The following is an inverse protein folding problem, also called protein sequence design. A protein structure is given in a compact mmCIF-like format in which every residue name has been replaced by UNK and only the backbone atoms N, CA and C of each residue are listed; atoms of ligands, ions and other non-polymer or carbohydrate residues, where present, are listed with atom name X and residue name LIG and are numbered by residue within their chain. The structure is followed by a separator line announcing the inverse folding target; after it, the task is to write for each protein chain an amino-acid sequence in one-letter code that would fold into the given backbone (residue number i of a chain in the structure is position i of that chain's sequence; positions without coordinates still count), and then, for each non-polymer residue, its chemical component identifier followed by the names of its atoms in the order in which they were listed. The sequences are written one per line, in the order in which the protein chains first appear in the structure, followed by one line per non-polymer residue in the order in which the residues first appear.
data_IF_806463431838
#
_entry.id   IF_806463431838
#
_cell.length_a   1.000
_cell.length_b   1.000
_cell.length_c   1.000
_cell.angle_alpha   90.00
_cell.angle_beta   90.00
_cell.angle_gamma   90.00
#
_symmetry.space_group_name_H-M   'P 1'
#
loop_
_entity.id
_entity.type
_entity.pdbx_description
1 polymer ?
#
# COMPACT_ATOMS: atom_id res chain seq x y z
N UNK A 1 97.62 89.77 57.19
CA UNK A 1 98.25 88.61 56.41
C UNK A 1 97.45 87.02 57.02
N UNK A 2 97.52 86.32 55.92
CA UNK A 2 96.92 85.76 56.01
C UNK A 2 96.93 83.84 56.57
N UNK A 3 97.06 84.09 57.82
CA UNK A 3 96.84 82.64 58.95
C UNK A 3 95.79 81.35 58.23
N UNK A 4 96.64 80.63 57.60
CA UNK A 4 96.08 79.20 57.27
C UNK A 4 96.61 78.32 58.38
N UNK A 5 95.94 77.31 58.35
CA UNK A 5 96.02 75.96 58.96
C UNK A 5 95.80 75.76 60.34
N UNK A 6 94.44 75.98 60.85
CA UNK A 6 93.26 75.10 61.71
C UNK A 6 92.72 74.67 61.00
N UNK A 7 92.79 73.46 59.82
CA UNK A 7 91.62 73.39 59.01
C UNK A 7 91.73 71.81 58.85
N UNK A 8 92.49 70.68 59.03
CA UNK A 8 92.43 69.52 58.67
C UNK A 8 92.67 68.54 60.34
N UNK A 9 92.11 68.48 61.15
CA UNK A 9 91.33 67.96 61.95
C UNK A 9 90.01 67.84 62.23
N UNK A 10 89.19 68.45 62.17
CA UNK A 10 87.81 69.22 62.48
C UNK A 10 87.29 68.74 61.19
N UNK A 11 87.62 67.90 59.95
CA UNK A 11 86.64 67.72 58.96
C UNK A 11 86.47 66.38 58.98
N UNK A 12 86.38 64.95 59.68
CA UNK A 12 86.24 63.81 59.97
C UNK A 12 84.92 63.56 60.99
N UNK A 13 84.50 64.57 61.61
CA UNK A 13 83.33 64.06 62.88
C UNK A 13 82.37 65.28 62.36
N UNK A 14 81.43 64.58 61.30
CA UNK A 14 80.14 64.61 61.55
C UNK A 14 79.28 63.50 60.01
N UNK A 15 79.38 62.48 60.16
CA UNK A 15 78.85 61.45 59.69
C UNK A 15 77.57 61.72 60.32
N UNK A 16 76.21 61.92 59.06
CA UNK A 16 75.08 62.37 59.17
C UNK A 16 74.43 61.79 60.62
N UNK A 17 73.75 62.98 61.42
CA UNK A 17 72.78 62.49 62.30
C UNK A 17 71.18 62.68 61.08
N UNK A 18 70.83 61.19 61.07
CA UNK A 18 69.14 61.47 60.41
C UNK A 18 68.21 61.79 61.78
N UNK A 19 67.60 62.70 61.28
CA UNK A 19 66.70 63.54 62.43
C UNK A 19 64.90 63.46 61.93
N UNK A 20 64.97 61.98 62.35
CA UNK A 20 63.27 61.43 63.08
C UNK A 20 62.42 62.60 63.52
N UNK A 21 61.65 63.06 63.51
CA UNK A 21 60.47 63.85 63.84
C UNK A 21 59.59 63.53 65.05
N UNK A 22 60.24 63.43 66.35
CA UNK A 22 59.09 63.35 67.61
C UNK A 22 58.58 64.63 67.96
N UNK A 23 57.40 64.31 67.88
CA UNK A 23 56.02 65.46 68.59
C UNK A 23 55.82 64.29 69.74
N UNK A 24 56.25 65.16 71.41
CA UNK A 24 55.76 64.31 71.74
C UNK A 24 56.63 63.04 73.11
N UNK A 25 57.59 63.00 72.11
CA UNK A 25 59.00 61.91 72.67
C UNK A 25 60.42 62.72 71.79
N UNK A 26 61.55 61.83 72.72
CA UNK A 26 62.55 62.60 72.45
C UNK A 26 63.34 61.00 71.84
N UNK A 27 63.03 60.28 72.19
CA UNK A 27 62.94 59.00 71.37
C UNK A 27 61.95 58.17 70.43
N UNK A 28 61.69 58.83 69.09
CA UNK A 28 60.82 58.49 68.44
C UNK A 28 61.34 57.00 68.22
N UNK A 29 60.17 56.16 67.68
CA UNK A 29 60.22 54.68 66.90
C UNK A 29 61.13 54.92 66.34
N UNK A 30 62.48 54.05 65.94
CA UNK A 30 63.43 53.91 65.10
C UNK A 30 62.75 53.37 63.41
N UNK A 31 61.29 52.98 63.48
CA UNK A 31 61.09 52.75 61.58
C UNK A 31 59.79 53.81 61.47
N UNK A 32 60.11 55.26 62.06
CA UNK A 32 59.30 55.94 62.01
C UNK A 32 59.73 57.08 61.55
N UNK A 33 59.33 58.03 60.63
CA UNK A 33 59.92 59.51 60.16
C UNK A 33 59.39 60.43 60.91
N UNK A 34 57.89 60.09 61.14
CA UNK A 34 56.94 61.06 62.28
C UNK A 34 56.43 59.87 63.39
N UNK A 35 56.75 60.49 64.60
CA UNK A 35 56.47 59.55 65.73
C UNK A 35 55.46 60.63 66.59
N UNK A 36 54.25 60.96 66.79
CA UNK A 36 53.26 61.44 67.96
C UNK A 36 52.78 60.82 69.21
N UNK A 37 53.44 60.98 70.33
CA UNK A 37 53.26 60.30 71.85
C UNK A 37 52.26 61.79 72.12
N UNK A 38 50.87 60.82 72.44
CA UNK A 38 50.25 61.86 73.79
C UNK A 38 49.44 60.85 74.58
N UNK A 39 49.29 61.30 75.97
CA UNK A 39 48.33 60.49 76.97
C UNK A 39 46.96 61.11 76.85
N UNK A 40 46.44 62.34 75.92
CA UNK A 40 45.16 63.05 76.16
C UNK A 40 44.86 63.48 74.91
N UNK A 41 45.92 63.35 73.54
CA UNK A 41 45.53 64.49 72.62
C UNK A 41 46.05 63.21 71.43
N UNK A 42 44.67 63.86 70.50
CA UNK A 42 45.40 62.88 69.10
C UNK A 42 45.75 63.80 67.62
N UNK A 43 45.50 62.76 66.63
CA UNK A 43 46.64 63.81 65.80
C UNK A 43 45.18 64.12 64.97
N UNK A 44 45.14 65.85 64.18
CA UNK A 44 43.98 65.71 63.62
C UNK A 44 44.58 65.77 62.36
N UNK A 45 44.13 64.93 61.32
CA UNK A 45 44.52 64.72 59.79
C UNK A 45 44.05 65.86 59.21
N UNK A 46 44.43 65.98 58.01
CA UNK A 46 44.01 67.28 57.26
C UNK A 46 42.39 67.30 57.32
N UNK A 47 41.55 67.84 57.36
CA UNK A 47 40.41 67.90 56.93
C UNK A 47 39.84 68.58 55.51
N UNK A 48 39.35 67.87 54.66
CA UNK A 48 39.54 68.66 53.01
C UNK A 48 38.22 68.24 52.43
N UNK A 49 37.23 69.17 51.71
CA UNK A 49 35.93 68.38 51.51
C UNK A 49 36.34 67.54 49.59
N UNK A 50 36.19 66.85 50.03
CA UNK A 50 36.89 65.85 48.21
C UNK A 50 35.37 66.07 47.37
N UNK A 51 35.40 66.28 46.19
CA UNK A 51 34.58 66.02 45.59
C UNK A 51 33.65 65.29 44.37
N UNK A 52 35.00 64.21 44.44
CA UNK A 52 34.89 63.01 43.76
C UNK A 52 36.17 61.90 44.06
N UNK A 53 35.70 60.77 44.02
CA UNK A 53 36.88 59.96 44.65
C UNK A 53 37.95 59.92 43.34
N UNK A 54 37.62 60.76 42.32
CA UNK A 54 39.07 61.36 41.84
C UNK A 54 39.33 62.37 41.77
N UNK A 55 39.43 62.76 43.15
CA UNK A 55 39.32 64.12 43.24
C UNK A 55 41.13 64.99 43.29
N UNK A 56 41.93 65.34 42.49
CA UNK A 56 43.15 65.80 42.41
C UNK A 56 43.27 67.04 42.56
N UNK A 57 42.22 68.17 42.89
CA UNK A 57 42.09 69.27 42.48
C UNK A 57 42.34 70.17 44.13
N UNK A 58 41.65 69.24 45.23
CA UNK A 58 41.11 69.99 46.39
C UNK A 58 42.87 70.14 47.46
N UNK A 59 42.91 69.22 47.06
CA UNK A 59 44.82 69.35 47.60
C UNK A 59 45.73 69.64 46.72
N UNK A 60 46.48 70.81 47.29
CA UNK A 60 47.67 71.34 46.55
C UNK A 60 49.06 70.25 46.73
N UNK A 61 49.87 70.20 45.17
CA UNK A 61 50.92 69.29 44.78
C UNK A 61 50.87 68.18 44.64
N UNK A 62 49.58 67.92 43.42
CA UNK A 62 48.93 66.92 42.57
C UNK A 62 50.05 67.93 41.64
N UNK A 63 50.99 65.99 40.64
CA UNK A 63 51.57 66.44 39.56
C UNK A 63 50.62 66.63 38.03
N UNK A 64 49.42 66.67 38.30
CA UNK A 64 48.55 66.21 37.61
C UNK A 64 48.05 64.62 37.40
N UNK A 65 49.19 63.44 37.50
CA UNK A 65 48.70 62.13 37.58
C UNK A 65 48.17 61.62 38.83
N UNK A 66 47.99 62.49 39.85
CA UNK A 66 46.98 62.16 41.28
C UNK A 66 47.64 62.52 42.30
N UNK A 67 48.01 61.85 43.29
CA UNK A 67 48.73 62.07 44.57
C UNK A 67 49.77 60.66 44.61
N UNK A 68 50.28 60.75 45.87
CA UNK A 68 51.24 59.40 46.53
C UNK A 68 50.42 58.68 46.74
N UNK A 69 50.49 57.04 46.72
CA UNK A 69 49.75 56.16 47.55
C UNK A 69 49.90 56.24 49.12
N UNK A 70 48.96 56.59 49.49
CA UNK A 70 48.49 56.30 51.22
C UNK A 70 48.20 57.95 51.97
N UNK A 71 48.96 58.87 50.72
CA UNK A 71 47.81 59.89 51.45
C UNK A 71 46.66 60.13 52.30
N UNK A 72 46.63 60.51 53.64
CA UNK A 72 44.91 60.32 53.84
C UNK A 72 44.48 61.63 54.47
N UNK A 73 43.36 61.57 54.26
CA UNK A 73 42.55 62.74 54.44
C UNK A 73 41.45 62.19 55.08
N UNK A 74 40.84 63.37 55.97
CA UNK A 74 39.35 63.35 56.36
C UNK A 74 38.46 63.85 55.59
N UNK A 75 37.67 63.31 54.34
CA UNK A 75 36.82 63.82 53.70
C UNK A 75 35.74 64.50 54.83
N UNK A 76 35.03 65.75 54.67
CA UNK A 76 34.03 66.67 55.46
C UNK A 76 32.66 66.40 54.43
N UNK A 77 32.78 66.59 53.02
CA UNK A 77 31.46 66.48 51.88
C UNK A 77 30.94 65.48 51.74
N UNK A 78 29.37 65.28 52.19
CA UNK A 78 28.69 64.37 50.77
C UNK A 78 28.41 65.17 49.85
N UNK A 79 29.27 63.77 48.24
CA UNK A 79 28.83 63.89 47.19
C UNK A 79 29.34 62.85 46.60
N UNK A 80 28.16 62.70 45.93
CA UNK A 80 28.08 61.72 45.00
C UNK A 80 28.18 60.36 45.73
N UNK A 81 28.68 59.18 45.78
CA UNK A 81 29.09 58.01 46.33
C UNK A 81 30.08 57.93 47.79
N UNK A 82 30.12 59.38 48.00
CA UNK A 82 31.18 59.52 48.34
C UNK A 82 30.20 60.39 50.38
N UNK A 83 30.96 59.81 51.32
CA UNK A 83 30.41 60.49 52.27
C UNK A 83 31.48 60.86 53.18
N UNK A 84 30.93 61.96 54.54
CA UNK A 84 32.66 62.06 55.66
C UNK A 84 33.18 60.73 55.81
N UNK A 85 34.06 61.12 56.26
CA UNK A 85 35.43 59.68 56.64
C UNK A 85 36.81 59.81 56.63
N UNK A 86 37.55 58.91 56.74
CA UNK A 86 38.93 59.13 56.42
C UNK A 86 38.85 58.46 55.02
N UNK A 87 39.69 59.12 54.20
CA UNK A 87 40.44 58.39 52.80
C UNK A 87 41.66 58.42 52.90
N UNK A 88 42.09 57.32 51.91
CA UNK A 88 43.65 57.55 51.46
C UNK A 88 43.89 57.53 50.03
N UNK A 89 44.66 57.58 49.35
CA UNK A 89 45.33 57.52 48.23
C UNK A 89 45.69 56.57 47.61
N UNK A 90 44.99 55.50 46.52
CA UNK A 90 45.41 54.45 46.30
C UNK A 90 44.57 54.05 44.77
N UNK A 91 45.80 53.64 43.97
CA UNK A 91 45.43 53.47 42.54
C UNK A 91 44.53 54.38 42.08
N UNK A 92 45.20 55.53 41.70
CA UNK A 92 44.57 56.67 41.31
C UNK A 92 43.25 57.48 41.48
N UNK A 93 42.93 56.68 42.82
CA UNK A 93 41.56 57.02 43.54
C UNK A 93 41.57 57.58 45.24
N UNK A 94 40.68 57.86 45.57
CA UNK A 94 40.28 58.11 47.08
C UNK A 94 39.62 56.57 47.61
N UNK A 95 40.41 56.41 48.60
CA UNK A 95 39.83 54.95 49.26
C UNK A 95 39.21 55.21 50.85
N UNK A 96 37.94 54.71 50.78
CA UNK A 96 37.33 54.87 52.19
C UNK A 96 37.95 53.82 53.32
N UNK A 97 38.57 54.25 54.27
CA UNK A 97 38.64 53.00 55.53
C UNK A 97 37.43 53.13 55.77
N UNK A 98 36.79 51.95 55.49
CA UNK A 98 35.27 51.13 56.35
C UNK A 98 35.89 51.19 58.14
N UNK A 99 35.10 50.74 58.82
CA UNK A 99 34.95 50.87 60.48
C UNK A 99 33.56 48.95 59.80
N UNK A 100 34.06 48.24 61.23
CA UNK A 100 33.36 46.93 60.92
C UNK A 100 31.62 47.34 60.37
N UNK A 101 30.87 47.89 61.38
CA UNK A 101 29.94 48.45 61.22
C UNK A 101 29.20 48.55 59.78
N UNK A 102 30.13 49.80 59.21
CA UNK A 102 29.73 49.96 57.93
C UNK A 102 29.94 48.80 57.00
N UNK A 103 31.05 47.84 57.21
CA UNK A 103 31.26 46.17 56.16
C UNK A 103 29.73 45.79 56.45
N UNK A 104 29.76 45.33 58.23
CA UNK A 104 28.60 44.54 58.13
C UNK A 104 27.00 44.96 57.69
N UNK A 105 26.95 46.47 57.40
CA UNK A 105 25.65 47.09 56.76
C UNK A 105 26.27 46.80 55.27
N UNK A 106 27.20 46.51 54.70
CA UNK A 106 27.37 46.49 52.88
C UNK A 106 26.73 44.99 53.00
N UNK A 107 27.81 44.06 53.42
CA UNK A 107 27.38 42.86 52.97
C UNK A 107 25.79 42.08 53.33
N UNK A 108 25.40 42.70 54.38
CA UNK A 108 23.68 42.18 54.04
C UNK A 108 22.70 43.09 53.16
N UNK A 109 23.07 44.54 52.70
CA UNK A 109 22.65 45.04 51.84
C UNK A 109 22.78 44.77 50.37
N UNK A 110 23.87 44.00 50.19
CA UNK A 110 24.54 43.47 48.57
C UNK A 110 25.11 42.79 48.70
N UNK A 111 25.18 41.30 49.73
CA UNK A 111 26.15 40.35 49.92
C UNK A 111 25.48 38.87 49.22
N UNK A 112 23.96 38.78 49.45
CA UNK A 112 23.45 38.02 49.39
C UNK A 112 23.38 36.48 50.52
N UNK A 113 22.37 36.08 51.12
CA UNK A 113 22.65 34.71 52.34
C UNK A 113 22.46 33.06 52.19
N UNK A 114 22.57 33.28 50.76
CA UNK A 114 22.96 31.86 50.48
C UNK A 114 24.12 31.12 50.56
N UNK A 115 24.29 29.54 51.06
CA UNK A 115 25.24 28.84 50.91
C UNK A 115 25.17 27.64 50.33
N UNK A 116 25.84 26.91 49.93
CA UNK A 116 26.23 25.85 49.68
C UNK A 116 27.52 24.57 49.88
N UNK A 117 26.80 23.84 50.49
CA UNK A 117 27.75 22.61 51.25
C UNK A 117 28.26 21.46 50.95
N UNK A 118 27.58 21.58 49.42
CA UNK A 118 27.80 20.20 48.33
C UNK A 118 26.89 19.23 48.49
N UNK A 119 26.12 19.28 49.39
CA UNK A 119 25.00 18.31 49.64
C UNK A 119 23.53 18.79 50.03
N UNK A 120 23.19 20.64 50.23
CA UNK A 120 22.14 21.65 50.40
C UNK A 120 22.49 22.64 50.43
N UNK A 121 21.51 23.82 49.54
CA UNK A 121 21.71 25.12 50.02
C UNK A 121 20.90 25.57 51.34
N UNK A 122 21.44 26.36 51.86
CA UNK A 122 21.01 27.07 53.09
C UNK A 122 21.34 28.45 53.15
N UNK A 123 20.23 29.29 53.89
CA UNK A 123 20.39 30.71 53.84
C UNK A 123 20.13 30.87 55.29
N UNK A 124 21.05 31.96 55.57
CA UNK A 124 20.77 32.69 57.24
C UNK A 124 19.26 33.62 56.80
N UNK A 125 18.56 33.32 58.62
CA UNK A 125 16.99 33.92 57.91
C UNK A 125 17.12 35.45 59.14
N UNK A 126 16.35 36.19 58.57
CA UNK A 126 16.01 37.63 59.33
C UNK A 126 16.64 37.33 61.40
N UNK A 127 16.58 36.04 61.91
CA UNK A 127 16.71 35.90 63.09
C UNK A 127 18.44 35.40 63.36
N UNK A 128 19.47 35.19 62.21
CA UNK A 128 20.61 34.89 62.51
C UNK A 128 20.57 33.36 62.25
N UNK A 129 19.50 32.75 62.20
CA UNK A 129 19.40 30.97 61.99
C UNK A 129 19.46 30.47 60.32
N UNK A 130 20.59 29.65 60.71
CA UNK A 130 20.46 29.07 59.26
C UNK A 130 19.48 28.01 58.92
N UNK A 131 18.23 28.34 57.62
CA UNK A 131 17.42 27.45 57.05
C UNK A 131 17.51 26.41 55.92
N UNK A 132 17.35 25.49 55.88
CA UNK A 132 17.69 24.69 54.26
C UNK A 132 16.62 25.41 53.67
N UNK A 133 17.45 25.64 52.22
CA UNK A 133 16.51 25.54 51.02
C UNK A 133 16.26 24.56 50.62
N UNK A 134 14.78 24.24 50.64
CA UNK A 134 13.85 22.91 49.78
C UNK A 134 13.90 23.24 48.31
N UNK A 135 14.56 23.01 47.72
CA UNK A 135 13.85 22.82 45.71
C UNK A 135 13.43 21.67 44.91
N UNK A 136 12.95 20.57 45.91
CA UNK A 136 12.33 19.62 45.19
C UNK A 136 10.76 20.14 44.70
N UNK A 137 9.77 21.02 45.28
CA UNK A 137 8.69 21.67 44.54
C UNK A 137 9.29 22.51 43.34
N UNK A 138 10.21 23.09 43.21
CA UNK A 138 10.51 23.73 42.01
C UNK A 138 11.34 22.96 40.95
N UNK A 139 11.75 22.02 41.79
CA UNK A 139 12.07 20.79 40.17
C UNK A 139 11.07 19.78 39.82
N UNK A 140 10.14 19.47 40.89
CA UNK A 140 8.85 18.81 40.26
C UNK A 140 8.11 19.57 39.48
N UNK A 141 7.89 20.91 39.61
CA UNK A 141 6.90 21.76 38.81
C UNK A 141 7.71 22.13 37.15
N UNK A 142 9.47 21.89 37.13
CA UNK A 142 10.05 22.16 35.74
C UNK A 142 9.64 20.61 35.22
N UNK A 143 9.44 19.39 35.72
CA UNK A 143 9.86 17.82 35.36
C UNK A 143 9.06 17.93 34.19
N UNK A 144 9.41 17.83 32.80
CA UNK A 144 8.95 17.30 31.79
C UNK A 144 7.86 16.02 31.57
N UNK A 145 6.64 15.58 31.73
CA UNK A 145 5.33 14.53 31.98
C UNK A 145 5.48 13.92 30.71
N UNK A 146 5.88 13.12 30.44
CA UNK A 146 5.58 12.00 28.82
C UNK A 146 4.56 11.01 29.59
N UNK A 147 3.20 10.44 28.46
CA UNK A 147 2.15 9.72 29.19
C UNK A 147 2.19 8.56 28.44
N UNK A 148 1.85 7.26 28.77
CA UNK A 148 1.47 6.23 27.80
C UNK A 148 0.00 5.70 28.09
N UNK A 149 -1.19 5.99 27.64
CA UNK A 149 -2.20 6.01 28.11
C UNK A 149 -3.04 4.91 27.58
N UNK A 150 -3.50 3.32 27.88
CA UNK A 150 -4.40 2.63 26.95
C UNK A 150 -5.65 2.83 26.76
N UNK A 151 -6.05 2.92 25.91
CA UNK A 151 -7.84 3.06 25.40
C UNK A 151 -8.55 2.34 26.45
N UNK A 152 -10.05 2.78 26.99
CA UNK A 152 -10.57 2.77 27.54
C UNK A 152 -11.61 1.04 27.52
N UNK A 153 -11.62 0.95 26.10
CA UNK A 153 -12.14 -0.07 25.37
C UNK A 153 -11.49 -1.40 25.02
N UNK A 154 -10.53 -1.43 25.68
CA UNK A 154 -9.58 -2.45 25.55
C UNK A 154 -9.58 -3.11 23.98
N UNK A 155 -9.41 -2.02 22.72
CA UNK A 155 -9.40 -2.10 21.90
C UNK A 155 -7.99 -2.27 21.05
N UNK A 156 -6.91 -2.82 21.54
CA UNK A 156 -5.55 -2.52 22.11
C UNK A 156 -4.68 -1.33 21.31
N UNK A 157 -6.11 -0.03 21.49
CA UNK A 157 -4.69 1.05 21.45
C UNK A 157 -4.59 1.84 22.57
N UNK A 158 -2.98 2.70 22.59
CA UNK A 158 -2.38 3.16 23.10
C UNK A 158 -2.45 4.39 22.74
N UNK A 159 -2.64 5.93 23.34
CA UNK A 159 -1.97 7.44 23.06
C UNK A 159 -0.96 7.05 24.04
N UNK A 160 0.22 7.67 22.90
CA UNK A 160 1.32 8.32 24.12
C UNK A 160 1.70 9.56 23.69
N UNK A 161 1.79 10.71 24.57
CA UNK A 161 1.67 12.08 24.82
C UNK A 161 3.21 12.88 25.28
N UNK A 162 3.69 12.83 23.98
CA UNK A 162 4.90 13.23 24.31
C UNK A 162 5.36 14.78 25.09
N UNK A 163 6.43 15.38 25.66
CA UNK A 163 6.87 16.70 26.79
C UNK A 163 6.35 18.12 25.99
N UNK A 164 5.88 17.84 24.64
CA UNK A 164 5.09 19.01 24.21
C UNK A 164 3.68 19.20 23.78
N UNK A 165 3.29 17.43 24.51
CA UNK A 165 2.01 17.99 23.90
C UNK A 165 1.20 17.06 23.21
N UNK A 166 2.13 16.61 22.48
CA UNK A 166 1.47 16.04 20.85
C UNK A 166 1.16 14.66 21.15
N UNK A 167 -0.10 14.13 20.54
CA UNK A 167 -0.17 12.86 21.27
C UNK A 167 -0.37 11.74 19.94
N UNK A 168 0.49 10.67 20.03
CA UNK A 168 0.68 9.71 19.19
C UNK A 168 -0.59 8.41 19.33
N UNK A 169 -1.22 8.14 18.51
CA UNK A 169 -1.81 7.07 18.47
C UNK A 169 -1.28 5.69 17.89
N UNK A 170 -0.56 4.77 18.90
CA UNK A 170 -0.30 3.01 18.83
C UNK A 170 -1.47 2.54 18.60
N UNK A 171 -1.69 1.61 17.42
CA UNK A 171 -2.91 0.87 17.27
C UNK A 171 -2.08 -0.77 16.87
N UNK A 172 -2.06 -1.38 18.15
CA UNK A 172 -1.59 -2.67 17.97
C UNK A 172 -1.82 -3.74 17.66
N UNK A 173 -3.31 -3.56 17.18
CA UNK A 173 -4.29 -4.59 16.42
C UNK A 173 -3.97 -4.30 14.77
N UNK A 174 -4.12 -2.95 14.55
CA UNK A 174 -4.14 -2.94 13.21
C UNK A 174 -2.72 -3.42 12.12
N UNK A 175 -1.97 -3.25 13.44
CA UNK A 175 0.09 -3.55 12.64
C UNK A 175 -0.38 -4.89 12.65
N UNK A 176 -0.69 -5.61 14.04
CA UNK A 176 -0.73 -7.23 13.88
C UNK A 176 -1.53 -7.83 12.21
N UNK A 177 -2.73 -6.94 12.16
CA UNK A 177 -3.27 -7.34 10.69
C UNK A 177 -2.85 -6.73 9.48
N UNK A 178 -2.05 -5.77 9.38
CA UNK A 178 -1.34 -5.24 8.61
C UNK A 178 0.05 -6.30 8.15
N UNK A 179 0.47 -6.80 9.64
CA UNK A 179 1.74 -7.63 8.77
C UNK A 179 1.33 -9.15 8.89
N UNK A 180 0.16 -9.63 8.75
CA UNK A 180 -0.65 -10.67 9.46
C UNK A 180 0.18 -11.80 7.95
N UNK A 181 0.04 -11.91 7.03
CA UNK A 181 0.85 -12.81 6.09
C UNK A 181 2.55 -12.74 6.85
N UNK A 182 2.85 -11.82 6.95
CA UNK A 182 4.34 -11.63 7.24
C UNK A 182 4.35 -13.03 8.52
N UNK A 183 3.87 -12.48 9.70
CA UNK A 183 3.64 -13.49 10.70
C UNK A 183 3.13 -14.79 10.51
N UNK A 184 2.19 -15.36 9.50
CA UNK A 184 2.17 -16.54 9.74
C UNK A 184 2.66 -17.36 8.96
N UNK A 185 3.61 -16.89 8.15
CA UNK A 185 5.03 -17.80 7.48
C UNK A 185 6.14 -17.39 7.72
N UNK A 186 6.46 -16.93 8.89
CA UNK A 186 7.33 -17.27 10.17
C UNK A 186 7.35 -18.67 10.86
N UNK A 187 8.62 -19.54 10.22
CA UNK A 187 8.31 -21.29 10.62
C UNK A 187 7.93 -21.19 12.01
N UNK A 188 8.66 -20.47 13.21
CA UNK A 188 7.80 -20.72 14.55
C UNK A 188 6.16 -20.70 14.93
N UNK A 189 5.69 -19.67 14.19
CA UNK A 189 4.06 -19.88 14.30
C UNK A 189 3.39 -20.57 13.30
N UNK A 190 4.19 -21.20 11.95
CA UNK A 190 3.20 -22.39 11.70
C UNK A 190 3.86 -23.44 12.23
N UNK A 191 4.86 -23.98 12.98
CA UNK A 191 5.35 -24.95 13.75
C UNK A 191 4.54 -25.04 14.80
N UNK A 192 3.92 -23.82 15.31
CA UNK A 192 2.78 -23.60 16.83
C UNK A 192 1.27 -23.86 16.43
N UNK A 193 1.31 -23.34 15.32
CA UNK A 193 0.27 -23.54 14.41
C UNK A 193 -0.37 -25.46 14.03
N UNK A 194 0.50 -25.68 13.22
CA UNK A 194 0.43 -27.42 13.18
C UNK A 194 0.45 -27.75 14.29
N UNK A 195 1.40 -27.76 15.87
CA UNK A 195 1.04 -28.54 16.90
C UNK A 195 -0.10 -28.12 17.63
N UNK A 196 -0.70 -27.25 17.58
CA UNK A 196 -2.06 -26.74 18.03
C UNK A 196 -3.48 -27.41 17.09
N UNK A 197 -3.10 -27.67 15.81
CA UNK A 197 -3.89 -28.25 14.89
C UNK A 197 -3.58 -29.81 15.41
N UNK A 198 -2.68 -30.23 15.50
CA UNK A 198 -2.31 -31.78 15.81
C UNK A 198 -2.16 -32.34 17.52
N UNK A 199 -2.31 -31.16 18.60
CA UNK A 199 -2.77 -31.94 19.84
C UNK A 199 -4.09 -31.64 20.06
N UNK A 200 -4.86 -30.89 19.34
CA UNK A 200 -6.59 -31.22 19.48
C UNK A 200 -6.90 -33.12 18.85
N UNK A 201 -6.62 -34.07 20.11
CA UNK A 201 -7.38 -35.21 19.42
C UNK A 201 -8.31 -35.28 18.60
N UNK A 202 -8.31 -36.16 17.54
CA UNK A 202 -9.45 -36.31 17.11
C UNK A 202 -9.31 -35.85 15.64
N UNK A 203 -8.40 -35.00 14.93
CA UNK A 203 -8.40 -33.88 13.98
C UNK A 203 -7.51 -35.73 12.97
N UNK A 204 -8.53 -35.84 11.90
CA UNK A 204 -8.66 -36.73 10.58
C UNK A 204 -7.66 -35.60 9.49
N UNK A 205 -6.38 -36.29 9.24
CA UNK A 205 -5.75 -35.67 7.97
C UNK A 205 -5.86 -36.67 6.58
N UNK A 206 -5.83 -36.27 5.39
CA UNK A 206 -5.68 -37.04 4.25
C UNK A 206 -4.66 -36.74 3.81
N UNK A 207 -3.88 -37.66 3.08
CA UNK A 207 -2.26 -37.06 1.92
C UNK A 207 -2.83 -37.56 1.06
N UNK A 208 -4.24 -37.96 0.16
CA UNK A 208 -3.79 -38.69 -1.23
C UNK A 208 -3.90 -40.09 -0.85
N UNK A 209 -3.07 -40.72 -0.23
CA UNK A 209 -3.53 -42.01 -0.17
C UNK A 209 -4.08 -42.93 1.37
N UNK A 210 -4.21 -41.88 2.69
CA UNK A 210 -4.75 -42.67 3.45
C UNK A 210 -5.67 -41.58 4.30
N UNK A 211 -6.06 -42.32 5.48
CA UNK A 211 -6.96 -40.94 6.25
C UNK A 211 -5.74 -41.54 7.60
N UNK A 212 -5.53 -40.88 8.51
CA UNK A 212 -4.67 -40.93 9.67
C UNK A 212 -5.65 -39.85 10.09
N UNK A 213 -5.44 -40.40 11.96
CA UNK A 213 -5.71 -39.59 12.80
C UNK A 213 -4.89 -39.29 14.24
N UNK A 214 -4.42 -38.59 14.89
CA UNK A 214 -3.58 -38.63 15.97
C UNK A 214 -4.39 -39.22 17.53
N UNK A 215 -4.31 -40.07 18.18
CA UNK A 215 -4.84 -40.12 19.58
C UNK A 215 -4.94 -39.43 20.38
N UNK A 216 -5.57 -39.75 21.60
CA UNK A 216 -5.52 -39.31 22.76
C UNK A 216 -3.86 -39.18 23.68
N UNK A 217 -3.40 -40.19 22.71
CA UNK A 217 -1.53 -40.06 23.54
C UNK A 217 -0.51 -39.53 22.81
N UNK A 218 -0.98 -39.01 21.17
CA UNK A 218 -0.13 -38.19 20.55
C UNK A 218 0.12 -38.93 19.44
N UNK A 219 0.09 -40.18 19.31
CA UNK A 219 0.79 -41.32 18.21
C UNK A 219 -0.83 -41.29 16.43
N UNK A 220 0.03 -41.24 16.29
CA UNK A 220 -0.65 -41.22 15.03
C UNK A 220 -1.01 -42.65 14.46
N UNK A 221 -2.34 -42.38 14.35
CA UNK A 221 -2.75 -43.87 13.94
C UNK A 221 -3.31 -43.95 12.26
N UNK A 222 -3.19 -44.77 11.76
CA UNK A 222 -3.73 -44.84 10.72
C UNK A 222 -5.18 -45.95 10.00
N UNK A 223 -6.01 -45.43 9.30
CA UNK A 223 -7.33 -45.93 9.33
C UNK A 223 -7.04 -47.29 7.94
N UNK A 224 -6.32 -48.03 8.46
CA UNK A 224 -6.38 -49.16 6.84
C UNK A 224 -8.10 -49.26 6.55
N UNK A 225 -8.40 -48.75 5.54
CA UNK A 225 -9.90 -48.94 5.09
C UNK A 225 -9.50 -50.43 4.29
N UNK A 226 -8.67 -51.11 4.12
CA UNK A 226 -8.45 -52.02 3.25
C UNK A 226 -8.75 -53.46 3.37
N UNK A 227 -8.67 -53.67 5.41
CA UNK A 227 -9.29 -54.38 5.76
C UNK A 227 -10.67 -54.46 6.31
N UNK A 228 -11.06 -53.48 6.01
CA UNK A 228 -12.58 -53.13 6.73
C UNK A 228 -13.37 -53.67 5.18
N UNK A 229 -12.70 -53.36 4.31
CA UNK A 229 -13.25 -53.62 2.75
C UNK A 229 -13.47 -55.22 2.93
N UNK A 230 -12.15 -55.48 2.65
CA UNK A 230 -11.41 -57.22 2.73
C UNK A 230 -12.53 -58.23 3.85
N UNK A 231 -12.98 -57.69 4.97
CA UNK A 231 -13.65 -58.13 5.96
C UNK A 231 -15.38 -57.81 5.43
N UNK A 232 -15.86 -57.28 4.70
CA UNK A 232 -17.34 -56.86 3.94
C UNK A 232 -17.05 -58.24 2.77
N UNK A 233 -16.13 -57.79 2.64
CA UNK A 233 -16.28 -58.91 0.85
C UNK A 233 -16.72 -60.07 0.84
N UNK A 234 -17.52 -60.76 0.51
CA UNK A 234 -18.10 -62.23 0.31
C UNK A 234 -17.37 -62.56 -1.00
N UNK A 235 -16.93 -63.99 -0.87
CA UNK A 235 -16.21 -64.10 -2.04
C UNK A 235 -17.28 -65.42 -2.65
N UNK A 236 -17.99 -64.88 -3.69
CA UNK A 236 -19.07 -66.08 -4.83
C UNK A 236 -18.18 -66.11 -5.84
N UNK A 237 -18.35 -67.48 -6.18
CA UNK A 237 -17.47 -68.22 -6.78
C UNK A 237 -18.61 -68.81 -7.81
N UNK A 238 -18.10 -68.31 -9.20
CA UNK A 238 -18.76 -68.76 -10.25
C UNK A 238 -17.90 -69.70 -10.97
N UNK A 239 -18.20 -71.30 -11.20
CA UNK A 239 -17.52 -71.97 -11.93
C UNK A 239 -18.40 -72.49 -13.43
N UNK A 240 -17.66 -72.48 -14.58
CA UNK A 240 -18.08 -73.35 -15.82
C UNK A 240 -17.23 -74.61 -15.92
N UNK A 241 -18.17 -75.63 -16.33
CA UNK A 241 -17.80 -77.18 -16.43
C UNK A 241 -18.02 -77.14 -17.91
N UNK A 242 -16.62 -76.64 -18.39
CA UNK A 242 -16.58 -76.96 -20.06
C UNK A 242 -17.02 -77.90 -20.52
N UNK A 243 -16.87 -78.89 -19.73
CA UNK A 243 -16.89 -80.65 -20.25
C UNK A 243 -18.56 -81.01 -20.36
N UNK A 244 -19.07 -80.15 -19.34
CA UNK A 244 -20.72 -80.93 -19.20
C UNK A 244 -21.56 -79.50 -19.77
N UNK A 245 -21.03 -78.64 -19.90
CA UNK A 245 -21.47 -76.82 -20.52
C UNK A 245 -22.39 -76.70 -19.36
N UNK A 246 -21.88 -77.14 -17.60
CA UNK A 246 -23.27 -76.68 -16.83
C UNK A 246 -22.37 -75.29 -16.16
N UNK A 247 -23.33 -74.51 -15.46
CA UNK A 247 -22.38 -73.24 -14.39
C UNK A 247 -23.06 -73.51 -13.21
N UNK A 248 -22.16 -73.59 -12.35
CA UNK A 248 -22.20 -74.08 -10.92
C UNK A 248 -21.65 -72.49 -10.11
N UNK A 249 -22.56 -72.31 -9.13
CA UNK A 249 -22.99 -71.37 -8.29
C UNK A 249 -22.05 -71.90 -7.01
N UNK A 250 -21.52 -71.26 -6.20
CA UNK A 250 -21.42 -71.76 -5.13
C UNK A 250 -21.53 -70.31 -3.86
N UNK A 251 -22.41 -70.35 -2.91
CA UNK A 251 -22.51 -69.44 -1.76
C UNK A 251 -21.96 -69.07 -0.98
N UNK A 252 -22.31 -68.54 -0.28
CA UNK A 252 -21.35 -67.42 0.72
C UNK A 252 -21.27 -68.78 2.05
N UNK A 253 -22.19 -69.88 2.34
CA UNK A 253 -21.96 -70.50 2.80
C UNK A 253 -21.74 -72.07 2.39
N UNK A 254 -21.34 -71.84 0.87
CA UNK A 254 -20.22 -72.95 0.64
C UNK A 254 -21.23 -73.93 0.01
N UNK A 255 -22.33 -73.79 -0.45
CA UNK A 255 -23.60 -74.84 -1.16
C UNK A 255 -23.36 -74.29 -2.16
N UNK A 256 -23.49 -75.28 -3.10
CA UNK A 256 -23.40 -75.93 -4.42
C UNK A 256 -24.58 -76.05 -5.21
N UNK A 257 -24.91 -74.77 -5.88
CA UNK A 257 -26.33 -74.89 -6.99
C UNK A 257 -25.29 -75.17 -8.96
N UNK A 258 -25.79 -76.16 -8.86
CA UNK A 258 -25.83 -76.45 -10.85
C UNK A 258 -26.84 -76.34 -11.57
N UNK A 259 -26.19 -75.75 -12.49
CA UNK A 259 -27.66 -74.84 -13.76
C UNK A 259 -26.86 -75.31 -14.81
N UNK A 260 -27.66 -76.52 -15.42
CA UNK A 260 -27.53 -77.12 -16.36
C UNK A 260 -28.09 -76.56 -18.01
N UNK A 261 -26.73 -75.94 -18.47
CA UNK A 261 -26.80 -74.87 -19.46
C UNK A 261 -27.10 -75.56 -20.81
N UNK A 262 -27.03 -77.02 -21.68
CA UNK A 262 -26.85 -77.49 -22.04
C UNK A 262 -28.90 -77.72 -22.51
N UNK A 263 -29.23 -77.98 -21.34
CA UNK A 263 -30.84 -77.80 -21.24
C UNK A 263 -32.03 -76.98 -21.70
N UNK A 264 -30.98 -75.64 -21.95
CA UNK A 264 -31.49 -74.35 -22.05
C UNK A 264 -31.60 -74.62 -23.68
N UNK A 265 -30.60 -75.13 -24.70
CA UNK A 265 -30.34 -74.51 -25.74
C UNK A 265 -30.56 -75.60 -26.29
N UNK A 266 -31.75 -76.12 -27.09
CA UNK A 266 -31.92 -76.97 -28.32
C UNK A 266 -32.04 -76.08 -29.32
N UNK A 267 -31.15 -76.63 -30.25
CA UNK A 267 -31.06 -76.05 -31.64
C UNK A 267 -31.62 -76.07 -33.10
N UNK A 268 -32.00 -75.09 -33.80
CA UNK A 268 -33.06 -74.98 -34.88
C UNK A 268 -32.49 -74.28 -36.21
N UNK A 269 -32.57 -74.36 -37.10
CA UNK A 269 -32.50 -73.99 -38.45
C UNK A 269 -32.47 -72.23 -38.82
N UNK A 270 -31.76 -71.01 -39.71
CA UNK A 270 -32.87 -70.13 -40.03
C UNK A 270 -32.23 -70.42 -41.47
N UNK A 271 -33.71 -70.33 -42.43
CA UNK A 271 -33.32 -69.86 -43.48
C UNK A 271 -33.55 -68.41 -43.77
N UNK A 272 -32.96 -68.13 -45.18
CA UNK A 272 -32.82 -66.99 -45.56
C UNK A 272 -34.04 -66.92 -46.91
N UNK A 273 -34.48 -65.95 -47.55
CA UNK A 273 -34.83 -65.71 -49.22
C UNK A 273 -33.85 -64.42 -49.83
N UNK A 274 -33.96 -64.20 -50.71
CA UNK A 274 -33.04 -63.58 -51.64
C UNK A 274 -32.89 -61.71 -51.24
N UNK A 275 -33.84 -61.11 -50.68
CA UNK A 275 -34.04 -60.03 -50.16
C UNK A 275 -32.83 -59.34 -49.13
N UNK A 276 -32.74 -60.70 -48.09
CA UNK A 276 -31.92 -60.82 -47.08
C UNK A 276 -30.40 -61.74 -46.95
N UNK A 277 -29.48 -61.56 -47.18
CA UNK A 277 -28.32 -61.99 -47.60
C UNK A 277 -27.73 -62.18 -46.36
N UNK A 278 -27.32 -63.34 -46.19
CA UNK A 278 -26.09 -63.68 -45.38
C UNK A 278 -24.65 -63.40 -45.58
N UNK A 279 -23.61 -62.53 -44.91
CA UNK A 279 -22.94 -61.76 -45.48
C UNK A 279 -21.59 -62.72 -45.02
N UNK A 280 -20.68 -62.36 -45.70
CA UNK A 280 -19.41 -63.57 -45.70
C UNK A 280 -19.92 -64.66 -45.98
N UNK A 281 -20.27 -65.59 -47.15
CA UNK A 281 -20.56 -66.79 -47.00
C UNK A 281 -20.83 -67.77 -46.05
N UNK A 282 -21.86 -67.47 -45.20
CA UNK A 282 -21.84 -68.24 -44.39
C UNK A 282 -23.74 -68.70 -44.68
N UNK A 283 -23.70 -70.25 -44.26
CA UNK A 283 -25.21 -70.25 -44.60
C UNK A 283 -26.36 -70.64 -43.01
N UNK A 284 -27.04 -70.46 -43.16
CA UNK A 284 -28.03 -70.41 -41.57
C UNK A 284 -28.13 -71.57 -41.18
N UNK A 285 -27.33 -72.59 -41.32
CA UNK A 285 -27.62 -73.66 -40.53
C UNK A 285 -26.92 -73.45 -39.10
N UNK A 286 -27.48 -74.67 -38.14
CA UNK A 286 -27.16 -74.53 -36.74
C UNK A 286 -26.98 -73.19 -35.95
N UNK A 287 -27.14 -72.15 -36.67
CA UNK A 287 -27.20 -70.93 -36.22
C UNK A 287 -28.42 -70.12 -35.60
N UNK A 288 -29.49 -71.15 -35.33
CA UNK A 288 -30.69 -70.77 -34.09
C UNK A 288 -30.30 -71.46 -33.15
N UNK A 289 -30.71 -71.12 -32.39
CA UNK A 289 -31.49 -72.17 -31.30
C UNK A 289 -32.96 -72.54 -31.45
N UNK A 290 -33.37 -72.08 -32.27
CA UNK A 290 -35.45 -72.94 -32.53
C UNK A 290 -35.98 -72.20 -33.67
N UNK A 291 -37.08 -72.14 -34.29
CA UNK A 291 -37.47 -71.47 -35.53
C UNK A 291 -37.83 -70.47 -35.10
N UNK A 292 -38.15 -69.23 -36.59
CA UNK A 292 -38.54 -67.90 -36.64
C UNK A 292 -38.53 -67.35 -37.84
N UNK A 293 -39.17 -66.00 -38.00
CA UNK A 293 -39.98 -65.26 -39.03
C UNK A 293 -39.76 -63.78 -39.27
N UNK A 294 -39.68 -63.16 -40.69
CA UNK A 294 -39.31 -62.01 -40.81
C UNK A 294 -40.21 -60.96 -41.49
N UNK A 295 -40.47 -59.81 -41.00
CA UNK A 295 -41.38 -58.89 -42.40
C UNK A 295 -40.75 -57.59 -41.87
N UNK A 296 -41.14 -56.28 -42.70
CA UNK A 296 -40.73 -55.02 -42.99
C UNK A 296 -42.07 -53.89 -41.77
N UNK A 297 -42.13 -53.06 -41.19
CA UNK A 297 -43.53 -52.62 -40.86
C UNK A 297 -43.63 -51.37 -42.04
N UNK A 298 -45.04 -50.96 -41.44
CA UNK A 298 -45.67 -49.81 -41.94
C UNK A 298 -44.52 -48.48 -41.78
N UNK A 299 -43.77 -47.76 -42.31
CA UNK A 299 -43.01 -46.61 -42.38
C UNK A 299 -41.31 -47.73 -41.51
N UNK A 300 -41.50 -48.42 -41.60
CA UNK A 300 -40.23 -49.29 -41.72
C UNK A 300 -38.66 -49.16 -42.42
N UNK A 301 -38.93 -48.35 -43.28
CA UNK A 301 -37.57 -47.95 -44.26
C UNK A 301 -38.09 -46.46 -44.49
N UNK A 302 -36.90 -46.11 -43.35
CA UNK A 302 -37.04 -44.19 -42.83
C UNK A 302 -35.56 -43.69 -43.42
N UNK A 303 -35.25 -42.46 -43.69
CA UNK A 303 -34.56 -41.64 -44.31
C UNK A 303 -33.30 -42.19 -44.11
N UNK A 304 -32.96 -43.00 -42.82
CA UNK A 304 -31.79 -43.34 -42.97
C UNK A 304 -31.44 -44.70 -43.48
N UNK A 305 -32.35 -45.74 -43.61
CA UNK A 305 -32.30 -46.75 -44.18
C UNK A 305 -32.47 -47.02 -46.19
N UNK A 306 -32.07 -45.42 -46.35
CA UNK A 306 -31.77 -45.14 -47.48
C UNK A 306 -30.22 -44.39 -47.51
N UNK A 307 -29.11 -45.15 -48.39
CA UNK A 307 -28.20 -44.52 -48.29
C UNK A 307 -27.99 -43.72 -48.82
N UNK A 308 -26.36 -43.13 -48.41
CA UNK A 308 -26.05 -40.94 -48.80
C UNK A 308 -25.86 -41.40 -50.12
N UNK A 309 -27.00 -40.28 -50.55
CA UNK A 309 -27.38 -39.93 -52.29
C UNK A 309 -28.39 -41.36 -52.88
N UNK A 310 -28.66 -42.01 -52.01
CA UNK A 310 -29.65 -43.11 -52.34
C UNK A 310 -30.84 -42.65 -53.01
N UNK A 311 -31.20 -41.41 -52.72
CA UNK A 311 -32.03 -40.52 -53.00
C UNK A 311 -31.47 -39.66 -53.78
N UNK A 312 -31.18 -39.43 -54.93
CA UNK A 312 -30.47 -38.72 -55.56
C UNK A 312 -31.55 -37.90 -56.81
N UNK A 313 -30.55 -36.51 -57.12
CA UNK A 313 -31.13 -35.79 -58.18
C UNK A 313 -32.11 -36.16 -59.31
N UNK A 314 -32.06 -37.04 -60.12
CA UNK A 314 -32.68 -38.10 -60.62
C UNK A 314 -33.94 -38.48 -60.48
N UNK A 315 -33.40 -39.25 -58.81
CA UNK A 315 -34.79 -39.46 -58.23
C UNK A 315 -35.61 -38.59 -57.93
N UNK A 316 -35.45 -37.28 -58.14
CA UNK A 316 -35.86 -35.81 -57.50
C UNK A 316 -36.49 -35.00 -58.63
N UNK A 317 -36.53 -35.31 -59.76
CA UNK A 317 -36.30 -34.32 -60.85
C UNK A 317 -38.15 -33.50 -61.07
N UNK A 318 -38.29 -32.04 -61.01
CA UNK A 318 -38.61 -31.25 -61.57
C UNK A 318 -39.23 -31.55 -62.32
N UNK A 319 -40.11 -32.16 -63.39
CA UNK A 319 -40.98 -31.96 -64.70
C UNK A 319 -41.40 -30.73 -64.82
N UNK A 320 -41.43 -29.82 -64.30
CA UNK A 320 -42.46 -28.93 -64.25
C UNK A 320 -41.56 -27.67 -63.56
N UNK A 321 -40.47 -27.34 -63.25
CA UNK A 321 -40.22 -25.84 -62.62
C UNK A 321 -39.89 -24.86 -63.59
N UNK A 322 -40.13 -23.03 -63.24
CA UNK A 322 -39.64 -22.48 -63.66
C UNK A 322 -38.11 -21.53 -63.26
N UNK A 323 -37.81 -21.11 -64.09
CA UNK A 323 -36.16 -20.65 -63.59
C UNK A 323 -35.84 -19.93 -62.52
N UNK A 324 -35.58 -19.78 -61.22
CA UNK A 324 -35.22 -19.04 -60.45
C UNK A 324 -35.94 -19.71 -58.84
N UNK A 325 -36.20 -20.77 -58.63
CA UNK A 325 -36.98 -21.30 -57.73
C UNK A 325 -36.57 -22.65 -56.86
N UNK A 326 -36.22 -22.97 -56.15
CA UNK A 326 -35.63 -23.65 -54.97
C UNK A 326 -36.62 -24.53 -54.38
N UNK A 327 -36.80 -25.86 -54.22
CA UNK A 327 -37.10 -27.17 -53.93
C UNK A 327 -37.35 -26.50 -52.13
N UNK A 328 -38.68 -26.43 -51.67
CA UNK A 328 -38.54 -26.14 -50.04
C UNK A 328 -40.15 -27.32 -49.53
N UNK A 329 -39.85 -28.17 -48.69
CA UNK A 329 -40.67 -28.52 -47.91
C UNK A 329 -41.31 -28.35 -47.20
N UNK A 330 -42.89 -28.45 -47.63
CA UNK A 330 -44.03 -27.47 -47.12
C UNK A 330 -44.14 -27.94 -45.29
N UNK A 331 -43.38 -29.49 -44.69
CA UNK A 331 -43.69 -29.64 -43.30
C UNK A 331 -45.05 -30.99 -43.42
N UNK A 332 -45.65 -30.52 -44.71
CA UNK A 332 -47.35 -31.78 -44.58
C UNK A 332 -47.26 -32.87 -45.27
N UNK A 333 -46.52 -33.87 -44.59
CA UNK A 333 -46.48 -35.78 -45.40
C UNK A 333 -45.49 -36.05 -45.92
N UNK A 334 -44.37 -34.88 -46.22
CA UNK A 334 -43.13 -35.12 -46.89
C UNK A 334 -43.24 -34.39 -48.01
N UNK A 335 -44.62 -33.20 -48.47
CA UNK A 335 -44.17 -32.28 -49.62
C UNK A 335 -43.56 -31.57 -50.05
N UNK A 336 -43.30 -31.30 -51.27
CA UNK A 336 -41.89 -30.49 -51.81
C UNK A 336 -42.56 -29.46 -52.81
N UNK A 337 -42.40 -27.93 -52.37
CA UNK A 337 -42.60 -27.18 -53.05
C UNK A 337 -41.79 -26.13 -53.61
N UNK A 338 -41.78 -25.60 -55.04
CA UNK A 338 -41.20 -24.51 -55.50
C UNK A 338 -41.23 -23.07 -55.42
N UNK A 339 -40.04 -22.21 -54.83
CA UNK A 339 -40.51 -21.02 -54.37
C UNK A 339 -39.71 -19.88 -54.72
N UNK A 340 -40.00 -18.35 -54.52
CA UNK A 340 -38.86 -17.43 -54.80
C UNK A 340 -38.26 -16.68 -53.65
N UNK A 341 -37.39 -15.81 -53.66
CA UNK A 341 -36.88 -15.16 -52.63
C UNK A 341 -35.69 -14.03 -52.81
N UNK A 342 -35.70 -12.98 -52.15
CA UNK A 342 -35.31 -11.73 -52.22
C UNK A 342 -33.63 -11.92 -51.49
N UNK A 343 -32.92 -11.44 -52.12
CA UNK A 343 -31.37 -11.17 -52.34
C UNK A 343 -30.53 -10.11 -51.78
N UNK A 344 -31.65 -8.85 -50.64
CA UNK A 344 -30.25 -7.85 -50.94
C UNK A 344 -30.54 -7.42 -49.93
N UNK A 345 -30.07 -6.54 -48.89
CA UNK A 345 -30.13 -5.55 -47.48
C UNK A 345 -29.54 -4.30 -47.52
N UNK A 346 -30.04 -3.34 -46.92
CA UNK A 346 -29.27 -1.64 -46.64
C UNK A 346 -28.19 -2.43 -45.71
N UNK A 347 -27.29 -1.74 -45.74
CA UNK A 347 -26.19 -2.07 -44.64
C UNK A 347 -26.89 -0.94 -43.24
N UNK A 348 -26.27 -1.54 -42.18
CA UNK A 348 -26.59 -1.18 -41.03
C UNK A 348 -26.20 0.74 -41.01
N UNK A 349 -26.59 1.47 -40.40
CA UNK A 349 -26.45 2.68 -40.51
C UNK A 349 -24.90 3.24 -39.51
N UNK A 350 -23.94 3.97 -40.33
CA UNK A 350 -22.64 4.09 -39.91
C UNK A 350 -22.52 5.70 -40.07
N UNK A 351 -21.57 6.42 -39.11
CA UNK A 351 -21.13 7.74 -39.21
C UNK A 351 -20.07 8.23 -39.68
N UNK A 352 -19.81 9.68 -40.42
CA UNK A 352 -18.37 9.94 -40.92
C UNK A 352 -18.12 10.75 -40.11
N UNK A 353 -17.30 11.29 -39.89
CA UNK A 353 -16.82 12.65 -39.37
C UNK A 353 -16.42 13.18 -39.86
N UNK A 354 -16.87 14.34 -40.91
CA UNK A 354 -16.87 15.45 -42.08
C UNK A 354 -15.69 16.45 -41.16
N UNK A 355 -15.63 16.71 -40.08
CA UNK A 355 -15.09 18.36 -39.22
C UNK A 355 -14.03 18.12 -39.36
N UNK A 356 -13.04 17.92 -40.70
CA UNK A 356 -11.37 17.77 -40.83
C UNK A 356 -11.04 17.00 -42.47
N UNK A 357 -11.13 17.97 -43.53
CA UNK A 357 -10.41 17.25 -44.61
C UNK A 357 -9.59 16.83 -44.90
N UNK A 358 -9.72 15.43 -45.55
CA UNK A 358 -8.57 14.38 -45.64
C UNK A 358 -8.99 13.46 -46.78
N UNK A 359 -7.31 13.05 -47.60
CA UNK A 359 -7.78 12.19 -48.49
C UNK A 359 -7.26 11.49 -48.30
N UNK A 360 -7.69 9.73 -49.12
CA UNK A 360 -7.06 8.36 -49.13
C UNK A 360 -7.83 7.63 -47.54
N UNK A 361 -8.65 8.50 -47.11
CA UNK A 361 -9.52 7.79 -45.92
C UNK A 361 -10.14 6.10 -45.91
N UNK A 362 -9.86 5.44 -45.32
CA UNK A 362 -10.43 4.09 -45.89
C UNK A 362 -11.43 3.84 -44.66
N UNK A 363 -12.43 2.96 -44.94
CA UNK A 363 -13.42 2.61 -44.21
C UNK A 363 -13.58 1.12 -44.34
N UNK A 364 -13.47 0.05 -43.43
CA UNK A 364 -14.01 -1.12 -43.26
C UNK A 364 -15.42 -1.26 -43.30
N UNK A 365 -16.34 -1.32 -44.32
CA UNK A 365 -17.84 -1.43 -44.01
C UNK A 365 -18.01 -2.88 -44.08
N UNK A 366 -17.36 -4.34 -44.55
CA UNK A 366 -17.70 -5.56 -43.94
C UNK A 366 -17.77 -5.87 -42.41
N UNK A 367 -16.63 -5.13 -41.63
CA UNK A 367 -16.14 -4.94 -40.24
C UNK A 367 -17.24 -4.17 -39.89
N UNK A 368 -17.78 -3.22 -40.15
CA UNK A 368 -18.87 -2.08 -39.33
C UNK A 368 -20.22 -3.11 -39.39
N UNK A 369 -20.45 -3.58 -40.38
CA UNK A 369 -21.59 -4.37 -40.76
C UNK A 369 -21.65 -5.65 -39.53
N UNK A 370 -20.48 -6.34 -39.73
CA UNK A 370 -20.34 -7.61 -38.67
C UNK A 370 -20.32 -6.51 -37.17
N UNK A 371 -19.80 -5.53 -36.71
CA UNK A 371 -19.88 -5.18 -35.96
C UNK A 371 -21.09 -4.54 -35.38
N UNK A 372 -22.46 -4.07 -36.18
CA UNK A 372 -23.53 -3.49 -35.96
C UNK A 372 -24.25 -5.20 -35.94
N UNK A 373 -24.12 -6.11 -36.65
CA UNK A 373 -24.79 -7.30 -36.71
C UNK A 373 -24.54 -8.24 -35.42
N UNK A 374 -23.26 -7.96 -34.70
CA UNK A 374 -23.22 -9.16 -33.47
C UNK A 374 -23.16 -8.02 -32.62
N UNK A 375 -23.23 -6.90 -32.13
CA UNK A 375 -22.78 -6.47 -31.01
C UNK A 375 -21.45 -5.84 -30.82
N UNK A 376 -20.45 -5.86 -31.94
CA UNK A 376 -19.06 -5.59 -31.77
C UNK A 376 -18.09 -6.70 -31.80
N UNK A 377 -18.39 -8.26 -31.77
CA UNK A 377 -17.47 -9.00 -31.95
C UNK A 377 -19.14 -10.36 -31.70
N UNK A 378 -18.71 -11.74 -32.85
CA UNK A 378 -19.69 -12.40 -33.19
C UNK A 378 -19.51 -13.45 -31.77
N UNK A 379 -20.50 -13.94 -31.37
CA UNK A 379 -20.67 -14.45 -30.00
C UNK A 379 -20.28 -14.07 -28.87
N UNK A 380 -19.76 -12.70 -29.00
CA UNK A 380 -19.47 -11.97 -27.36
C UNK A 380 -20.47 -11.14 -27.39
N UNK A 381 -20.77 -11.59 -26.02
CA UNK A 381 -21.74 -10.17 -25.08
C UNK A 381 -21.25 -9.32 -25.43
N UNK A 382 -22.32 -8.09 -26.55
CA UNK A 382 -21.98 -7.03 -27.00
C UNK A 382 -20.06 -5.99 -26.32
N UNK A 383 -19.25 -6.43 -27.24
CA UNK A 383 -18.04 -5.53 -27.23
C UNK A 383 -17.99 -4.51 -27.57
N UNK A 384 -17.40 -3.53 -27.46
CA UNK A 384 -17.00 -2.24 -27.53
C UNK A 384 -16.81 -1.72 -28.92
N UNK A 385 -17.01 -1.20 -30.05
CA UNK A 385 -16.55 -0.73 -31.34
C UNK A 385 -17.06 0.38 -31.57
N UNK A 386 -16.38 1.12 -32.47
CA UNK A 386 -16.95 2.57 -32.81
C UNK A 386 -17.86 2.53 -34.04
N UNK A 387 -18.95 3.42 -34.00
CA UNK A 387 -19.95 3.42 -34.81
C UNK A 387 -19.34 4.64 -36.11
N UNK A 388 -18.11 5.77 -35.29
CA UNK A 388 -18.36 7.04 -36.04
C UNK A 388 -17.01 6.60 -36.31
N UNK A 389 -16.70 6.89 -37.89
CA UNK A 389 -15.13 7.14 -38.37
C UNK A 389 -14.49 8.48 -38.84
N UNK A 390 -13.22 9.18 -38.65
CA UNK A 390 -12.99 9.84 -39.52
C UNK A 390 -11.71 10.25 -39.42
N UNK A 391 -10.90 11.28 -40.09
CA UNK A 391 -9.53 11.49 -40.37
C UNK A 391 -8.26 10.93 -39.46
N UNK A 392 -8.63 11.20 -38.09
CA UNK A 392 -8.18 10.31 -37.21
C UNK A 392 -8.05 9.38 -36.24
N UNK A 393 -8.64 8.52 -37.17
CA UNK A 393 -9.65 7.31 -36.52
C UNK A 393 -10.94 7.59 -35.60
N UNK A 394 -11.51 6.27 -34.83
CA UNK A 394 -12.51 6.61 -34.56
C UNK A 394 -12.95 7.68 -33.43
N UNK A 395 -14.23 7.78 -33.30
CA UNK A 395 -14.55 9.13 -32.05
C UNK A 395 -15.72 8.66 -31.45
N UNK A 396 -16.41 7.84 -31.94
CA UNK A 396 -17.57 7.50 -31.03
C UNK A 396 -17.80 5.93 -30.79
N UNK A 397 -17.28 5.53 -29.83
CA UNK A 397 -17.83 4.05 -29.18
C UNK A 397 -19.16 3.85 -28.69
N UNK A 398 -19.26 2.61 -29.64
CA UNK A 398 -20.75 2.31 -28.89
C UNK A 398 -20.34 1.05 -27.93
N UNK A 399 -21.26 0.96 -27.08
CA UNK A 399 -21.14 -0.08 -25.82
C UNK A 399 -22.62 -0.57 -25.72
N UNK A 400 -23.57 -0.16 -26.60
CA UNK A 400 -24.88 -0.72 -25.98
C UNK A 400 -25.34 -1.84 -26.52
N UNK A 401 -24.55 -2.82 -27.01
CA UNK A 401 -24.96 -3.93 -27.91
C UNK A 401 -25.99 -4.05 -28.50
N UNK A 402 -26.31 -5.63 -28.80
CA UNK A 402 -27.43 -5.41 -29.64
C UNK A 402 -28.64 -5.49 -28.52
N UNK A 403 -30.02 -5.21 -28.90
CA UNK A 403 -31.38 -5.21 -28.17
C UNK A 403 -31.88 -6.37 -29.20
N UNK A 404 -32.21 -7.56 -28.64
CA UNK A 404 -33.13 -8.61 -29.35
C UNK A 404 -34.66 -9.04 -28.14
N UNK A 405 -35.54 -9.38 -29.26
CA UNK A 405 -37.02 -9.83 -28.49
C UNK A 405 -36.83 -10.85 -27.67
N UNK A 406 -37.65 -11.48 -26.83
CA UNK A 406 -37.34 -12.32 -25.73
C UNK A 406 -37.19 -13.94 -26.25
N UNK A 407 -38.22 -14.16 -27.52
CA UNK A 407 -37.80 -15.23 -27.93
C UNK A 407 -36.40 -15.87 -29.00
N UNK A 408 -35.95 -14.67 -29.34
CA UNK A 408 -34.48 -15.29 -30.33
C UNK A 408 -33.06 -15.71 -29.77
N UNK A 409 -33.50 -17.23 -30.08
CA UNK A 409 -32.34 -17.86 -30.02
C UNK A 409 -31.04 -17.39 -29.96
N UNK A 410 -30.67 -17.06 -30.68
CA UNK A 410 -29.21 -16.29 -31.31
C UNK A 410 -29.28 -14.81 -30.52
N UNK A 411 -27.73 -14.59 -30.18
CA UNK A 411 -27.57 -13.35 -29.47
C UNK A 411 -27.10 -12.74 -30.77
N UNK A 412 -27.29 -12.66 -31.96
CA UNK A 412 -26.47 -12.09 -33.23
C UNK A 412 -27.32 -12.14 -34.36
N UNK A 413 -27.67 -11.50 -35.26
CA UNK A 413 -28.00 -11.18 -36.09
C UNK A 413 -27.45 -11.40 -37.59
N UNK A 414 -27.62 -12.61 -38.33
CA UNK A 414 -27.18 -13.78 -39.35
C UNK A 414 -26.65 -12.62 -40.40
N UNK A 415 -25.16 -13.22 -39.96
CA UNK A 415 -24.03 -12.62 -40.91
C UNK A 415 -23.60 -12.99 -42.27
N UNK A 416 -23.27 -12.89 -43.15
CA UNK A 416 -22.65 -13.33 -44.71
C UNK A 416 -21.17 -12.92 -44.28
N UNK A 417 -19.90 -13.81 -45.34
CA UNK A 417 -19.03 -13.44 -45.66
C UNK A 417 -18.47 -12.78 -46.77
N UNK A 418 -18.03 -11.66 -46.33
CA UNK A 418 -17.02 -11.60 -47.71
C UNK A 418 -17.20 -11.11 -48.63
N UNK A 419 -16.98 -12.68 -49.45
CA UNK A 419 -17.15 -12.93 -50.55
C UNK A 419 -18.69 -13.90 -51.23
N UNK A 420 -19.52 -14.00 -50.12
CA UNK A 420 -20.78 -13.96 -50.40
C UNK A 420 -21.82 -13.02 -51.19
N UNK A 421 -21.00 -11.71 -50.75
CA UNK A 421 -21.71 -10.44 -51.04
C UNK A 421 -20.52 -9.40 -52.26
N UNK A 422 -21.69 -8.91 -53.07
CA UNK A 422 -21.43 -7.79 -53.78
C UNK A 422 -21.99 -6.19 -52.90
N UNK A 423 -21.23 -5.17 -52.97
CA UNK A 423 -21.31 -4.00 -52.39
C UNK A 423 -21.25 -2.93 -53.54
N UNK A 424 -22.71 -2.07 -52.92
CA UNK A 424 -22.90 -1.44 -53.80
C UNK A 424 -23.60 0.34 -53.21
N UNK A 425 -22.75 1.38 -53.27
CA UNK A 425 -22.83 2.66 -53.13
C UNK A 425 -23.87 3.11 -54.26
N UNK A 426 -25.11 3.00 -53.79
CA UNK A 426 -25.95 3.56 -54.46
C UNK A 426 -26.56 4.94 -55.05
N UNK A 427 -26.01 6.25 -53.29
CA UNK A 427 -25.98 7.34 -53.66
C UNK A 427 -25.01 7.55 -52.63
N UNK A 428 -24.20 8.77 -52.73
CA UNK A 428 -23.72 9.76 -51.78
C UNK A 428 -23.41 11.55 -52.29
N UNK A 429 -22.92 12.02 -50.66
CA UNK A 429 -23.09 13.83 -51.26
C UNK A 429 -22.09 13.94 -51.46
N UNK A 430 -21.82 13.75 -53.15
CA UNK A 430 -20.64 14.70 -53.75
C UNK A 430 -20.02 15.86 -53.31
N UNK A 431 -20.85 16.52 -51.91
CA UNK A 431 -20.27 18.09 -52.07
C UNK A 431 -19.26 17.98 -50.63
N UNK A 432 -19.62 16.45 -49.74
CA UNK A 432 -19.00 16.46 -48.89
C UNK A 432 -18.32 15.38 -48.97
N UNK A 433 -18.38 14.59 -50.02
CA UNK A 433 -16.99 13.08 -50.05
C UNK A 433 -16.64 13.07 -51.49
N UNK A 434 -15.55 12.68 -51.28
CA UNK A 434 -14.78 12.54 -53.14
C UNK A 434 -14.47 10.85 -53.40
N UNK A 435 -13.62 10.84 -54.85
CA UNK A 435 -13.15 9.59 -54.69
C UNK A 435 -13.51 8.33 -54.45
N UNK A 436 -14.89 8.03 -54.29
CA UNK A 436 -15.39 7.03 -53.43
C UNK A 436 -14.91 5.91 -54.44
N UNK A 437 -14.99 4.50 -53.70
CA UNK A 437 -14.82 3.47 -54.62
C UNK A 437 -14.62 2.08 -52.60
N UNK A 438 -15.00 1.34 -53.73
CA UNK A 438 -14.95 0.05 -52.42
C UNK A 438 -14.20 -1.55 -53.75
N UNK A 439 -13.85 -2.30 -52.84
CA UNK A 439 -13.35 -3.60 -53.53
C UNK A 439 -14.19 -4.74 -52.96
N UNK A 440 -13.35 -5.41 -53.50
CA UNK A 440 -14.05 -6.50 -53.28
C UNK A 440 -14.48 -7.13 -51.78
N UNK A 441 -13.34 -6.35 -50.95
CA UNK A 441 -13.18 -6.77 -49.31
C UNK A 441 -14.35 -5.63 -48.54
N UNK A 442 -15.06 -5.20 -49.31
CA UNK A 442 -15.90 -4.38 -48.94
C UNK A 442 -14.88 -3.04 -47.56
N UNK A 443 -14.21 -2.69 -48.44
CA UNK A 443 -13.13 -1.87 -48.07
C UNK A 443 -13.62 -0.15 -48.79
N UNK A 444 -14.29 0.61 -48.18
CA UNK A 444 -14.41 1.95 -48.82
C UNK A 444 -13.21 2.55 -48.61
N UNK A 445 -12.89 3.18 -49.99
CA UNK A 445 -11.99 4.50 -49.77
C UNK A 445 -12.51 6.05 -50.50
N UNK A 446 -12.84 6.78 -49.70
CA UNK A 446 -12.91 8.19 -49.72
C UNK A 446 -12.42 9.11 -49.71
N UNK A 447 -12.34 10.32 -49.66
CA UNK A 447 -11.86 12.01 -49.42
C UNK A 447 -13.36 12.34 -48.77
N UNK A 448 -12.82 13.31 -47.60
CA UNK A 448 -13.84 14.37 -47.03
C UNK A 448 -13.48 15.20 -47.86
N UNK A 449 -14.07 16.08 -48.36
CA UNK A 449 -13.64 17.58 -48.83
C UNK A 449 -14.21 18.78 -48.58
N UNK A 450 -15.24 18.63 -48.01
CA UNK A 450 -16.67 19.29 -47.19
C UNK A 450 -17.13 19.09 -46.02
N UNK A 451 -17.63 20.52 -45.54
CA UNK A 451 -18.62 19.37 -43.82
C UNK A 451 -19.64 19.35 -44.04
N UNK A 452 -20.28 18.14 -43.58
CA UNK A 452 -21.32 17.61 -44.31
C UNK A 452 -23.03 18.49 -43.24
N UNK A 453 -23.93 18.33 -43.69
CA UNK A 453 -25.08 19.50 -43.63
C UNK A 453 -25.95 18.24 -42.86
N UNK A 454 -27.34 18.84 -42.22
CA UNK A 454 -28.04 17.89 -41.88
C UNK A 454 -29.07 16.59 -42.94
N UNK A 455 -28.76 17.13 -43.78
CA UNK A 455 -29.34 16.23 -44.93
C UNK A 455 -27.98 15.45 -46.07
N UNK A 456 -26.85 15.50 -45.39
CA UNK A 456 -25.70 14.50 -46.33
C UNK A 456 -25.90 13.12 -45.89
N UNK A 457 -26.20 12.26 -46.28
CA UNK A 457 -25.85 10.62 -46.42
C UNK A 457 -25.56 9.52 -47.47
N UNK A 458 -25.28 8.80 -47.10
CA UNK A 458 -24.56 7.90 -48.53
C UNK A 458 -25.59 6.52 -48.29
N UNK A 459 -26.30 6.12 -49.20
CA UNK A 459 -26.98 4.51 -49.35
C UNK A 459 -25.66 3.23 -49.82
N UNK A 460 -26.28 2.43 -48.93
CA UNK A 460 -25.43 1.53 -48.56
C UNK A 460 -26.26 0.20 -49.01
N UNK A 461 -25.73 -0.91 -50.17
CA UNK A 461 -26.76 -2.24 -50.45
C UNK A 461 -25.48 -3.31 -50.07
N UNK A 462 -25.80 -4.23 -49.94
CA UNK A 462 -25.39 -5.18 -49.70
C UNK A 462 -26.26 -6.15 -50.74
N UNK A 463 -25.74 -7.20 -51.68
CA UNK A 463 -26.45 -8.15 -52.34
C UNK A 463 -25.88 -9.49 -51.90
N UNK A 464 -26.77 -10.26 -51.62
CA UNK A 464 -26.26 -11.68 -51.64
C UNK A 464 -25.72 -13.01 -52.84
N UNK A 465 -24.62 -13.06 -53.16
CA UNK A 465 -24.65 -13.99 -54.33
C UNK A 465 -25.03 -15.10 -54.32
#
# INVERSE_FOLDING_TARGET
MKKKITTVAFFIAFWGAYSQTGIGTHVPNVSSELDVVSNDKGILIPRVALTSTQDIKTIKGGDGNGYENSLLVFNTLTQNDMTPGYYYWSQDKWMRILDQEALEQYLTTYGGNINYDGNSFTYVDENGQTVPLDMTTVVKDNETVTTLVKDPLNNGKYTYTNEAGAAVIIDVQADVVHNFEEIINKTEVQELLTQVVNNVGGNMTYDGTGFTYTDENGVSQTIDLTALIQAGETLTVLGVDTVTGSLTYTDEKGDTTNLDVQALVGKGDLTLSEELEFYASTDGTGKLLAPASIRIADAGITTAKLGSKAVDASKMNAEASLVGMVPTATGENGKVEYKAVPRFFYMPSVIFTTSTLATGLTRDLYQDYVNQFTGGAAGAANATYFISHGATGGSMPYSGGLIKNPGATSPDIVIYNKNQMDYYITYYDTSVLANVRLDDDGVLTYDIIGNATATSYMNIVFVIK
#
